data_IF_370988108328
#
_entry.id   IF_370988108328
#
_cell.length_a   1.000
_cell.length_b   1.000
_cell.length_c   1.000
_cell.angle_alpha   90.00
_cell.angle_beta   90.00
_cell.angle_gamma   90.00
#
_symmetry.space_group_name_H-M   'P 1'
#
loop_
_entity.id
_entity.type
_entity.pdbx_description
1 polymer ?
#
# COMPACT_ATOMS: atom_id res chain seq x y z
N UNK A 1 21.39 10.72 2.04
CA UNK A 1 20.47 9.84 1.41
C UNK A 1 21.18 10.17 -0.15
N UNK A 2 21.30 8.84 -0.58
CA UNK A 2 21.86 8.55 -2.29
C UNK A 2 21.22 9.52 -3.14
N UNK A 3 21.66 9.95 -4.14
CA UNK A 3 20.47 11.11 -5.48
C UNK A 3 19.83 9.76 -6.13
N UNK A 4 20.47 8.54 -6.28
CA UNK A 4 19.49 7.37 -6.55
C UNK A 4 18.58 6.76 -5.97
N UNK A 5 18.58 6.51 -4.65
CA UNK A 5 17.56 6.09 -3.57
C UNK A 5 16.47 7.34 -3.78
N UNK A 6 16.71 8.51 -4.03
CA UNK A 6 15.79 9.87 -3.98
C UNK A 6 14.70 9.72 -5.38
N UNK A 7 15.46 9.61 -6.58
CA UNK A 7 15.10 9.09 -7.62
C UNK A 7 14.07 7.94 -7.82
N UNK A 8 14.54 7.07 -7.36
CA UNK A 8 13.42 5.83 -7.36
C UNK A 8 12.28 5.75 -6.53
N UNK A 9 12.54 6.67 -5.26
CA UNK A 9 11.35 6.67 -4.25
C UNK A 9 10.65 7.82 -5.08
N UNK A 10 11.08 8.46 -5.86
CA UNK A 10 10.11 9.12 -6.75
C UNK A 10 9.42 8.52 -7.71
N UNK A 11 9.93 7.67 -8.15
CA UNK A 11 9.05 6.91 -8.81
C UNK A 11 8.18 6.03 -8.77
N UNK A 12 8.46 5.19 -7.62
CA UNK A 12 7.83 4.48 -6.82
C UNK A 12 6.62 5.55 -6.53
N UNK A 13 6.52 6.61 -5.89
CA UNK A 13 5.70 7.57 -5.56
C UNK A 13 4.47 7.68 -7.16
N UNK A 14 5.10 8.03 -8.30
CA UNK A 14 4.58 8.15 -9.13
C UNK A 14 4.07 7.83 -9.84
N UNK A 15 4.67 5.87 -10.28
CA UNK A 15 3.97 4.90 -10.34
C UNK A 15 2.56 4.65 -9.68
N UNK A 16 2.66 5.20 -8.41
CA UNK A 16 1.42 5.03 -7.45
C UNK A 16 0.33 6.16 -7.64
N UNK A 17 0.79 7.16 -8.29
CA UNK A 17 -0.24 8.22 -8.76
C UNK A 17 -0.74 7.95 -10.22
N UNK A 18 0.11 7.45 -10.81
CA UNK A 18 -0.74 6.61 -12.35
C UNK A 18 -1.84 5.71 -12.09
N UNK A 19 -1.05 5.09 -11.17
CA UNK A 19 -2.13 4.07 -10.99
C UNK A 19 -3.52 4.55 -10.33
N UNK A 20 -3.29 5.11 -9.47
CA UNK A 20 -4.44 6.16 -9.43
C UNK A 20 -5.68 6.86 -10.59
N UNK A 21 -5.43 7.10 -11.76
CA UNK A 21 -5.74 7.71 -12.89
C UNK A 21 -6.38 6.13 -13.57
N UNK A 22 -5.40 5.24 -13.50
CA UNK A 22 -6.53 3.99 -13.66
C UNK A 22 -7.42 3.42 -13.45
N UNK A 23 -7.44 3.45 -11.83
CA UNK A 23 -8.26 3.45 -10.73
C UNK A 23 -9.50 4.34 -10.90
N UNK A 24 -9.31 5.23 -11.19
CA UNK A 24 -10.44 6.35 -11.68
C UNK A 24 -11.23 5.83 -12.78
N UNK A 25 -10.47 5.37 -13.86
CA UNK A 25 -11.31 4.31 -14.97
C UNK A 25 -12.04 3.17 -14.55
N UNK A 26 -11.42 2.63 -13.86
CA UNK A 26 -11.98 1.20 -13.63
C UNK A 26 -13.01 1.30 -12.67
N UNK A 27 -12.96 2.14 -11.57
CA UNK A 27 -13.70 1.82 -10.74
C UNK A 27 -14.65 3.33 -10.26
N UNK A 28 -14.28 4.26 -11.39
CA UNK A 28 -15.07 5.80 -11.06
C UNK A 28 -14.82 6.51 -9.98
N UNK A 29 -15.37 7.45 -9.49
CA UNK A 29 -14.49 8.82 -8.70
C UNK A 29 -14.49 7.99 -7.18
N UNK A 30 -15.59 7.50 -6.88
CA UNK A 30 -15.23 6.51 -5.25
C UNK A 30 -14.68 5.99 -5.06
N UNK A 31 -14.51 4.72 -6.06
CA UNK A 31 -13.34 3.45 -5.72
C UNK A 31 -11.94 4.40 -5.89
N UNK A 32 -11.68 5.18 -6.88
CA UNK A 32 -10.39 5.89 -7.17
C UNK A 32 -10.37 6.68 -5.80
N UNK A 33 -11.00 7.49 -5.60
CA UNK A 33 -10.73 8.45 -4.06
C UNK A 33 -10.73 7.09 -2.95
N UNK A 34 -11.19 6.60 -3.04
CA UNK A 34 -10.94 5.85 -1.87
C UNK A 34 -9.84 4.74 -1.88
N UNK A 35 -9.18 4.22 -2.91
CA UNK A 35 -7.87 3.60 -2.92
C UNK A 35 -6.93 4.55 -2.77
N UNK A 36 -6.93 6.15 -3.27
CA UNK A 36 -6.29 7.11 -3.36
C UNK A 36 -5.97 7.25 -1.66
N UNK A 37 -6.96 7.34 -0.74
CA UNK A 37 -6.42 7.81 0.21
C UNK A 37 -5.75 6.43 0.97
N UNK A 38 -5.86 5.67 0.49
CA UNK A 38 -5.71 3.76 0.92
C UNK A 38 -3.74 4.29 0.68
N UNK A 39 -3.59 4.35 -0.66
CA UNK A 39 -2.27 4.92 -1.13
C UNK A 39 -1.20 5.71 -0.28
N UNK A 40 -1.97 6.95 0.08
CA UNK A 40 -1.69 8.01 0.68
C UNK A 40 -1.34 7.52 2.09
N UNK A 41 -2.14 6.86 2.90
CA UNK A 41 -2.60 6.65 4.19
C UNK A 41 -0.71 5.32 4.27
N UNK A 42 -0.85 4.61 3.55
CA UNK A 42 0.31 3.69 3.10
C UNK A 42 1.67 4.04 2.86
N UNK A 43 1.42 5.17 2.42
CA UNK A 43 2.99 6.12 1.87
C UNK A 43 3.40 6.47 3.05
N UNK A 44 2.51 7.79 3.46
CA UNK A 44 2.99 8.48 4.55
C UNK A 44 3.60 7.36 6.01
N UNK A 45 2.53 6.39 6.32
CA UNK A 45 3.22 5.41 7.36
C UNK A 45 4.67 4.49 6.85
N UNK A 46 5.01 4.17 5.95
CA UNK A 46 5.96 3.42 5.69
C UNK A 46 7.05 4.73 5.38
N UNK A 47 6.99 6.13 5.25
CA UNK A 47 7.78 7.28 5.47
C UNK A 47 8.01 7.06 6.98
N UNK A 48 7.07 7.20 7.80
CA UNK A 48 7.42 7.75 9.16
C UNK A 48 8.09 6.40 9.95
N UNK A 49 7.72 5.20 8.94
CA UNK A 49 8.59 3.89 9.90
C UNK A 49 9.42 3.88 9.25
N UNK A 50 9.77 3.93 8.18
CA UNK A 50 10.89 3.55 7.11
C UNK A 50 12.11 4.58 7.65
N UNK A 51 12.04 5.85 8.02
CA UNK A 51 12.70 7.03 8.75
C UNK A 51 12.78 6.95 10.13
N UNK A 52 12.32 6.09 10.90
CA UNK A 52 12.31 5.71 12.23
C UNK A 52 12.11 6.84 13.14
N UNK A 53 10.56 7.48 12.95
CA UNK A 53 10.28 8.24 13.67
C UNK A 53 9.17 7.35 14.74
N UNK A 54 8.99 6.08 14.22
CA UNK A 54 7.82 5.40 15.07
C UNK A 54 9.06 4.12 15.41
N UNK A 55 10.17 4.33 16.63
CA UNK A 55 10.79 3.07 16.67
C UNK A 55 10.04 2.05 17.54
N UNK A 56 8.92 2.42 18.33
CA UNK A 56 8.15 1.22 18.35
C UNK A 56 7.47 -0.11 17.63
N UNK A 57 7.48 0.53 16.08
CA UNK A 57 6.89 -0.51 15.35
C UNK A 57 7.78 -0.92 14.66
N UNK A 58 8.03 -2.83 15.17
CA UNK A 58 8.99 -3.42 14.18
C UNK A 58 8.39 -3.78 12.99
N UNK A 59 9.39 -4.27 11.85
CA UNK A 59 9.23 -4.72 11.03
C UNK A 59 7.74 -5.58 10.61
N UNK A 60 7.91 -6.93 11.58
CA UNK A 60 6.24 -7.57 11.32
C UNK A 60 5.50 -6.73 11.86
N UNK A 61 4.98 -6.01 12.71
CA UNK A 61 4.07 -5.28 12.26
C UNK A 61 3.83 -4.22 11.70
N UNK A 62 4.94 -3.30 10.82
CA UNK A 62 4.33 -3.15 9.80
C UNK A 62 3.75 -3.60 8.45
N UNK A 63 4.56 -4.79 8.18
CA UNK A 63 3.89 -5.57 7.16
C UNK A 63 2.92 -5.62 7.58
N UNK A 64 2.13 -6.22 9.02
CA UNK A 64 0.67 -6.27 9.54
C UNK A 64 -0.41 -4.86 8.75
N UNK A 65 0.33 -4.08 9.35
CA UNK A 65 -0.45 -2.30 8.71
C UNK A 65 -0.55 -2.74 7.22
N UNK A 66 0.39 -2.90 6.24
CA UNK A 66 0.53 -3.21 4.67
C UNK A 66 -0.56 -3.97 4.38
N UNK A 67 -0.63 -4.89 4.93
CA UNK A 67 -1.41 -6.26 4.52
C UNK A 67 -2.95 -5.49 4.68
N UNK A 68 -3.10 -4.87 6.40
CA UNK A 68 -4.49 -4.55 6.86
C UNK A 68 -4.65 -3.51 5.75
N UNK A 69 -3.95 -2.49 4.94
CA UNK A 69 -4.57 -1.66 3.94
C UNK A 69 -4.79 -1.94 2.85
N UNK A 70 -3.69 -3.56 2.33
CA UNK A 70 -4.30 -4.15 1.09
C UNK A 70 -5.78 -5.02 1.32
N UNK A 71 -5.94 -4.92 2.42
CA UNK A 71 -7.32 -5.88 2.79
C UNK A 71 -8.14 -5.06 2.23
N UNK A 72 -8.23 -3.43 3.19
CA UNK A 72 -9.02 -2.46 2.72
C UNK A 72 -9.39 -1.91 1.63
N UNK A 73 -7.71 -2.09 0.77
CA UNK A 73 -8.25 -1.54 -0.99
C UNK A 73 -8.80 -3.09 -1.65
N UNK A 74 -8.53 -4.17 -1.35
CA UNK A 74 -9.70 -5.01 -1.92
C UNK A 74 -11.34 -4.78 -1.69
N UNK A 75 -11.32 -4.32 -0.10
CA UNK A 75 -12.98 -4.29 0.24
C UNK A 75 -13.56 -2.96 -0.44
N UNK A 76 -12.82 -2.00 -0.76
CA UNK A 76 -13.24 -1.00 -1.73
C UNK A 76 -13.64 -1.40 -3.01
N UNK A 77 -12.85 -2.26 -3.49
CA UNK A 77 -13.00 -2.31 -5.04
C UNK A 77 -13.93 -3.29 -4.84
N UNK A 78 -14.43 -4.52 -4.17
CA UNK A 78 -15.39 -5.16 -4.02
C UNK A 78 -16.32 -4.02 -3.25
N UNK A 79 -16.31 -3.33 -3.28
CA UNK A 79 -17.48 -2.50 -2.73
C UNK A 79 -17.91 -1.95 -4.14
N UNK A 80 -17.47 -1.25 -4.93
CA UNK A 80 -17.50 -0.34 -5.92
C UNK A 80 -18.00 -1.67 -7.07
N UNK A 81 -17.17 -3.00 -7.55
CA UNK A 81 -17.88 -4.42 -8.03
C UNK A 81 -19.28 -4.48 -7.80
N UNK A 82 -19.81 -4.61 -6.45
CA UNK A 82 -21.06 -4.78 -6.23
C UNK A 82 -22.36 -3.89 -6.46
N UNK A 83 -21.92 -2.18 -6.10
CA UNK A 83 -22.47 -1.02 -6.47
C UNK A 83 -22.89 -1.47 -7.97
N UNK A 84 -21.72 -1.35 -9.37
CA UNK A 84 -22.07 -1.16 -10.58
C UNK A 84 -22.62 -2.64 -10.98
N UNK A 85 -22.33 -3.74 -10.30
CA UNK A 85 -23.40 -5.06 -10.90
C UNK A 85 -24.60 -5.13 -10.07
N UNK A 86 -25.06 -4.26 -9.51
CA UNK A 86 -26.30 -4.25 -8.32
C UNK A 86 -26.25 -5.52 -7.74
N UNK A 87 -25.24 -6.54 -7.34
CA UNK A 87 -25.16 -7.85 -6.59
C UNK A 87 -24.75 -7.37 -5.17
N UNK A 88 -25.22 -8.19 -4.02
CA UNK A 88 -24.45 -8.24 -2.81
C UNK A 88 -22.90 -8.06 -2.68
N UNK A 89 -22.85 -7.25 -1.88
CA UNK A 89 -21.02 -7.27 -1.41
C UNK A 89 -20.62 -8.66 -0.61
N UNK A 90 -21.67 -9.33 0.18
CA UNK A 90 -21.10 -10.46 0.58
C UNK A 90 -21.18 -11.98 -1.12
N UNK A 91 -21.94 -11.67 -1.74
CA UNK A 91 -21.42 -12.49 -3.19
C UNK A 91 -20.26 -12.08 -3.83
N UNK A 92 -19.71 -10.64 -4.10
CA UNK A 92 -18.65 -10.81 -4.91
C UNK A 92 -17.50 -10.96 -3.46
N UNK A 93 -17.27 -10.53 -2.44
CA UNK A 93 -16.39 -11.17 -1.63
C UNK A 93 -16.22 -12.67 -1.56
N UNK A 94 -17.53 -13.22 -1.82
CA UNK A 94 -17.41 -14.61 -1.75
C UNK A 94 -16.60 -15.34 -2.88
N UNK A 95 -17.39 -14.89 -4.35
CA UNK A 95 -16.93 -15.19 -5.41
C UNK A 95 -15.19 -14.94 -5.72
N UNK A 96 -14.92 -13.54 -5.57
CA UNK A 96 -13.53 -13.78 -5.46
C UNK A 96 -12.61 -14.31 -4.58
N UNK A 97 -12.89 -14.60 -3.14
CA UNK A 97 -12.05 -15.32 -2.24
C UNK A 97 -11.74 -16.92 -2.62
N UNK A 98 -13.38 -17.39 -3.43
CA UNK A 98 -13.73 -18.75 -3.82
C UNK A 98 -12.24 -19.00 -4.97
N UNK A 99 -12.46 -18.08 -6.24
CA UNK A 99 -11.87 -18.40 -7.51
C UNK A 99 -10.45 -17.71 -7.36
N UNK A 100 -9.65 -16.93 -6.77
CA UNK A 100 -8.59 -16.32 -6.63
C UNK A 100 -8.03 -16.24 -5.09
N UNK A 101 -7.86 -17.80 -4.76
CA UNK A 101 -7.24 -17.84 -3.40
C UNK A 101 -5.70 -16.98 -3.60
N UNK A 102 -4.81 -17.55 -4.62
CA UNK A 102 -3.30 -17.10 -4.70
C UNK A 102 -3.31 -15.82 -4.67
N UNK A 103 -4.47 -15.05 -5.34
CA UNK A 103 -4.20 -13.56 -5.10
C UNK A 103 -3.75 -12.96 -3.45
N UNK A 104 -4.48 -13.72 -2.24
CA UNK A 104 -4.08 -13.24 -0.89
C UNK A 104 -3.02 -13.75 -0.37
N UNK A 105 -2.37 -14.14 -1.22
CA UNK A 105 -0.76 -15.38 -0.93
C UNK A 105 0.03 -13.94 -1.47
N UNK A 106 -0.46 -13.11 -2.96
CA UNK A 106 0.81 -12.49 -3.63
C UNK A 106 0.54 -11.24 -2.95
N UNK A 107 -0.67 -10.65 -1.94
CA UNK A 107 -0.29 -9.40 -1.33
C UNK A 107 0.16 -9.76 -0.03
N UNK A 108 0.40 -10.94 0.68
CA UNK A 108 1.20 -11.00 1.89
C UNK A 108 3.22 -10.86 1.19
N UNK A 109 3.11 -11.35 -0.32
CA UNK A 109 4.45 -11.59 -0.67
C UNK A 109 5.16 -9.58 -0.80
N UNK A 110 3.66 -9.06 -1.54
CA UNK A 110 4.23 -7.57 -2.13
C UNK A 110 4.39 -6.82 -0.76
N UNK A 111 3.61 -6.91 0.26
CA UNK A 111 3.69 -6.16 1.61
C UNK A 111 5.14 -6.91 2.52
N UNK A 112 5.92 -7.66 2.01
CA UNK A 112 6.62 -8.27 2.76
C UNK A 112 7.83 -7.21 1.87
N UNK A 113 7.76 -7.28 0.50
CA UNK A 113 8.55 -6.55 -0.27
C UNK A 113 8.86 -5.24 0.04
N UNK A 114 7.37 -4.40 -0.11
CA UNK A 114 7.17 -3.19 0.06
C UNK A 114 7.94 -3.09 1.38
N UNK A 115 7.82 -3.58 2.55
CA UNK A 115 8.57 -3.14 3.67
C UNK A 115 10.01 -3.11 3.44
N UNK A 116 10.70 -4.03 2.78
CA UNK A 116 11.80 -4.42 2.41
C UNK A 116 12.30 -3.16 1.66
N UNK A 117 11.92 -3.02 0.56
CA UNK A 117 12.55 -1.54 -0.34
C UNK A 117 12.27 -0.32 0.77
N UNK A 118 11.06 -0.45 1.15
CA UNK A 118 11.10 0.88 1.95
C UNK A 118 12.46 1.61 3.26
N UNK A 119 12.36 0.35 3.99
CA UNK A 119 13.77 -0.07 4.87
C UNK A 119 14.59 0.43 4.35
N UNK A 120 14.96 0.01 3.08
CA UNK A 120 16.57 -0.40 2.50
C UNK A 120 16.85 1.65 1.76
N UNK A 121 15.67 1.86 1.65
CA UNK A 121 15.44 3.04 0.29
C UNK A 121 15.75 4.39 1.67
N UNK A 122 15.34 4.46 3.16
CA UNK A 122 15.21 4.80 4.24
C UNK A 122 16.73 5.07 5.12
N UNK A 123 17.24 3.65 5.11
CA UNK A 123 18.05 3.21 5.70
C UNK A 123 19.46 4.09 6.20
N UNK A 124 20.04 4.90 4.82
CA UNK A 124 20.69 6.05 5.17
C UNK A 124 20.35 7.44 5.88
N UNK A 125 18.92 7.45 5.74
CA UNK A 125 18.40 8.82 6.78
C UNK A 125 18.48 8.19 8.44
N UNK A 126 18.25 7.64 8.57
CA UNK A 126 17.75 7.00 10.04
C UNK A 126 19.30 6.69 10.66
N UNK A 127 20.45 6.85 9.97
CA UNK A 127 22.09 7.25 9.96
C UNK A 127 22.47 8.57 10.78
N UNK A 128 21.82 9.49 9.91
CA UNK A 128 22.25 10.92 10.14
C UNK A 128 21.26 11.54 11.24
N UNK A 129 19.57 10.99 11.45
CA UNK A 129 18.82 11.30 12.76
C UNK A 129 19.33 10.43 14.11
N UNK A 130 20.77 9.53 14.37
CA UNK A 130 21.46 8.91 15.54
C UNK A 130 22.85 9.57 15.37
N UNK A 131 22.77 10.21 14.92
CA UNK A 131 24.55 10.83 15.30
C UNK A 131 24.09 11.97 16.23
N UNK A 132 24.33 11.82 17.63
CA UNK A 132 24.45 12.99 18.41
C UNK A 132 25.20 14.16 18.23
N UNK A 133 24.42 15.66 17.64
CA UNK A 133 25.10 16.39 17.76
C UNK A 133 25.89 17.01 19.34
#
# INVERSE_FOLDING_TARGET
MSWFKKILLGLIILAGLIGTLKDYKDFGLFGALGLFIIFLLSIIFLWQWASGRLPEITKLHAILILLASAIASIFVINMVIAGNLHVDLMEVMRVTITHNPLFYLILCVVAWVKVGIWQWLLSGVQQEDSQPV
#
